data_IF_050941074762
#
_entry.id   IF_050941074762
#
_cell.length_a   1.000
_cell.length_b   1.000
_cell.length_c   1.000
_cell.angle_alpha   90.00
_cell.angle_beta   90.00
_cell.angle_gamma   90.00
#
_symmetry.space_group_name_H-M   'P 1'
#
loop_
_entity.id
_entity.type
_entity.pdbx_description
1 polymer ?
#
# COMPACT_ATOMS: atom_id res chain seq x y z
N UNK A 1 17.28 4.28 -9.47
CA UNK A 1 16.66 4.72 -8.12
C UNK A 1 17.88 6.05 -7.47
N UNK A 2 16.83 6.75 -6.55
CA UNK A 2 17.95 8.15 -6.38
C UNK A 2 18.68 7.01 -5.31
N UNK A 3 19.89 7.63 -5.18
CA UNK A 3 21.38 7.42 -4.52
C UNK A 3 20.90 7.85 -2.75
N UNK A 4 21.37 6.92 -1.76
CA UNK A 4 21.63 7.39 -0.47
C UNK A 4 21.80 9.02 -0.34
N UNK A 5 22.91 9.60 -1.14
CA UNK A 5 23.05 10.49 -0.93
C UNK A 5 21.88 11.57 -1.75
N UNK A 6 21.63 11.46 -2.37
CA UNK A 6 20.16 12.38 -2.81
C UNK A 6 19.19 12.28 -2.29
N UNK A 7 18.74 11.22 -1.29
CA UNK A 7 17.48 11.05 -0.40
C UNK A 7 17.88 11.84 0.60
N UNK A 8 18.96 11.58 1.41
CA UNK A 8 19.98 12.81 2.56
C UNK A 8 19.41 14.31 2.06
N UNK A 9 19.61 14.81 0.95
CA UNK A 9 19.79 15.53 0.61
C UNK A 9 18.14 16.90 0.56
N UNK A 10 17.50 15.59 0.47
CA UNK A 10 15.69 16.10 0.30
C UNK A 10 15.26 16.05 1.75
N UNK A 11 15.99 15.74 2.57
CA UNK A 11 15.30 15.41 3.97
C UNK A 11 15.73 16.66 4.94
N UNK A 12 14.76 17.20 5.46
CA UNK A 12 15.72 17.84 6.91
C UNK A 12 16.71 17.60 7.63
N UNK A 13 17.99 18.67 7.64
CA UNK A 13 19.21 17.94 8.26
C UNK A 13 18.51 18.03 10.00
N UNK A 14 18.30 18.77 10.28
CA UNK A 14 17.65 18.52 11.83
C UNK A 14 17.05 16.55 12.12
N UNK A 15 16.25 15.80 10.82
CA UNK A 15 16.14 14.49 10.76
C UNK A 15 16.67 13.94 10.43
N UNK A 16 17.68 14.41 9.59
CA UNK A 16 18.88 13.34 9.34
C UNK A 16 19.97 13.04 10.68
N UNK A 17 20.09 14.26 11.10
CA UNK A 17 20.84 14.05 12.49
C UNK A 17 20.55 13.55 13.62
N UNK A 18 19.49 13.56 14.13
CA UNK A 18 18.52 13.04 15.12
C UNK A 18 18.68 11.29 14.74
N UNK A 19 18.57 10.78 13.65
CA UNK A 19 18.52 9.23 12.73
C UNK A 19 20.03 8.83 13.22
N UNK A 20 21.08 9.90 13.33
CA UNK A 20 22.30 9.29 13.21
C UNK A 20 22.36 9.34 15.13
N UNK A 21 22.20 10.09 15.39
CA UNK A 21 22.45 10.09 17.16
C UNK A 21 21.33 8.91 17.64
N UNK A 22 19.99 8.00 17.19
CA UNK A 22 19.59 7.04 17.73
C UNK A 22 19.99 5.96 17.25
N UNK A 23 20.25 5.96 15.70
CA UNK A 23 20.90 4.77 15.34
C UNK A 23 22.24 4.65 14.72
N UNK A 24 22.90 3.48 14.78
CA UNK A 24 24.19 3.04 14.03
C UNK A 24 24.34 3.83 12.76
N UNK A 25 25.64 3.91 12.15
CA UNK A 25 25.81 4.52 10.41
C UNK A 25 25.12 2.97 9.79
N UNK A 26 25.23 2.41 9.45
CA UNK A 26 24.70 1.05 8.66
C UNK A 26 23.25 0.72 9.05
N UNK A 27 22.62 1.43 10.25
CA UNK A 27 20.97 1.45 10.16
C UNK A 27 20.72 2.53 9.55
N UNK A 28 20.86 3.42 9.56
CA UNK A 28 20.86 4.74 9.18
C UNK A 28 20.98 4.54 7.47
N UNK A 29 21.84 3.72 7.14
CA UNK A 29 22.01 3.30 5.88
C UNK A 29 20.91 2.75 5.10
N UNK A 30 19.95 1.58 6.26
CA UNK A 30 19.38 0.99 5.52
C UNK A 30 18.02 1.77 5.42
N UNK A 31 17.89 2.30 6.72
CA UNK A 31 16.83 3.55 6.66
C UNK A 31 16.66 4.61 5.15
N UNK A 32 17.64 4.92 4.86
CA UNK A 32 17.50 5.70 3.35
C UNK A 32 17.60 4.90 2.08
N UNK A 33 18.15 3.73 2.44
CA UNK A 33 17.30 2.75 0.90
C UNK A 33 16.12 2.28 1.21
N UNK A 34 15.77 2.53 2.44
CA UNK A 34 14.17 2.25 1.93
C UNK A 34 13.38 3.47 1.93
N UNK A 35 13.38 4.83 2.22
CA UNK A 35 12.98 5.90 1.84
C UNK A 35 13.42 5.88 0.24
N UNK A 36 14.56 5.43 -0.15
CA UNK A 36 14.66 5.42 -1.77
C UNK A 36 13.85 4.52 -2.67
N UNK A 37 12.96 3.61 -2.07
CA UNK A 37 12.63 2.47 -2.80
C UNK A 37 11.39 3.33 -3.30
N UNK A 38 11.21 3.27 -4.13
CA UNK A 38 9.89 3.10 -4.86
C UNK A 38 8.60 2.05 -4.22
N UNK A 39 7.90 3.05 -3.59
CA UNK A 39 7.01 2.24 -3.03
C UNK A 39 6.12 1.67 -3.98
N UNK A 40 5.69 0.21 -3.90
CA UNK A 40 4.54 -0.33 -4.96
C UNK A 40 3.14 0.16 -4.74
N UNK A 41 2.26 -0.07 -5.39
CA UNK A 41 0.74 -0.04 -5.66
C UNK A 41 0.48 -0.85 -5.48
N UNK A 42 -0.13 -0.84 -4.45
CA UNK A 42 -1.12 -2.13 -3.72
C UNK A 42 -3.08 -1.63 -3.97
N UNK A 43 -4.01 -2.69 -4.13
CA UNK A 43 -5.14 -2.79 -3.87
C UNK A 43 -5.47 -4.23 -3.16
N UNK A 44 -6.98 -4.00 -2.89
CA UNK A 44 -7.53 -4.83 -2.64
C UNK A 44 -8.91 -4.52 -3.54
N UNK A 45 -9.31 -5.81 -3.87
CA UNK A 45 -11.23 -6.02 -4.53
C UNK A 45 -11.78 -5.98 -3.28
N UNK A 46 -13.21 -4.96 -3.83
CA UNK A 46 -14.09 -4.68 -2.81
C UNK A 46 -15.30 -6.34 -3.24
N UNK A 47 -15.10 -7.05 -2.51
CA UNK A 47 -15.68 -8.35 -2.78
C UNK A 47 -17.57 -8.47 -2.81
N UNK A 48 -17.88 -7.02 -2.11
CA UNK A 48 -19.14 -6.64 -1.91
C UNK A 48 -19.62 -6.42 -3.17
N UNK A 49 -19.06 -6.74 -4.14
CA UNK A 49 -19.12 -5.26 -4.98
C UNK A 49 -18.30 -6.50 -6.89
N UNK A 50 -17.53 -6.74 -6.16
CA UNK A 50 -16.76 -7.60 -7.70
C UNK A 50 -15.73 -8.38 -6.75
N UNK A 51 -15.57 -9.13 -7.94
CA UNK A 51 -14.55 -10.62 -7.20
C UNK A 51 -13.30 -10.26 -7.82
N UNK A 52 -12.13 -11.42 -7.68
CA UNK A 52 -10.70 -10.63 -7.60
C UNK A 52 -10.23 -12.12 -9.45
N UNK A 53 -11.22 -12.39 -9.22
CA UNK A 53 -10.93 -13.28 -11.15
C UNK A 53 -11.61 -12.76 -11.85
N UNK A 54 -12.57 -11.76 -11.84
CA UNK A 54 -13.60 -10.85 -13.04
C UNK A 54 -11.67 -9.49 -13.10
N UNK A 55 -11.63 -9.33 -11.49
CA UNK A 55 -10.46 -8.00 -11.76
C UNK A 55 -9.23 -8.81 -12.44
N UNK A 56 -8.87 -9.59 -12.15
CA UNK A 56 -7.64 -10.28 -12.84
C UNK A 56 -7.57 -10.54 -14.08
N UNK A 57 -9.04 -10.85 -14.82
CA UNK A 57 -9.31 -10.92 -16.10
C UNK A 57 -8.97 -9.67 -16.77
N UNK A 58 -9.59 -8.60 -16.00
CA UNK A 58 -9.56 -7.35 -16.65
C UNK A 58 -8.48 -6.65 -16.27
N UNK A 59 -7.61 -6.38 -15.75
CA UNK A 59 -6.21 -5.92 -15.53
C UNK A 59 -4.99 -6.67 -16.64
N UNK A 60 -5.57 -8.03 -17.11
CA UNK A 60 -4.77 -8.50 -18.13
C UNK A 60 -5.36 -7.88 -19.29
N UNK A 61 -6.69 -7.94 -19.78
CA UNK A 61 -6.78 -7.02 -20.71
C UNK A 61 -6.48 -5.80 -21.40
N UNK A 62 -6.32 -5.03 -19.73
CA UNK A 62 -5.73 -3.44 -19.86
C UNK A 62 -4.36 -3.56 -20.20
N UNK A 63 -3.58 -5.06 -19.59
CA UNK A 63 -1.93 -4.93 -19.87
C UNK A 63 -1.32 -4.29 -18.58
N UNK A 64 -2.23 -4.43 -17.65
CA UNK A 64 -1.63 -4.23 -15.88
C UNK A 64 -1.09 -5.14 -15.59
N UNK A 65 -0.13 -5.53 -15.19
CA UNK A 65 0.89 -6.54 -14.57
C UNK A 65 0.88 -6.30 -13.29
N UNK A 66 0.55 -7.10 -12.64
CA UNK A 66 0.52 -7.44 -11.16
C UNK A 66 0.69 -9.35 -10.13
N UNK A 67 0.83 -9.40 -9.33
CA UNK A 67 1.28 -10.21 -8.19
C UNK A 67 0.00 -10.67 -7.33
N UNK A 68 0.16 -11.77 -6.91
CA UNK A 68 -0.89 -11.97 -5.78
C UNK A 68 -0.86 -11.62 -4.90
N UNK A 69 -1.17 -10.98 -3.58
CA UNK A 69 -0.03 -11.54 -2.25
C UNK A 69 -0.91 -12.65 -1.79
N UNK A 70 0.18 -13.55 -0.89
CA UNK A 70 0.07 -14.74 -0.53
C UNK A 70 -0.73 -15.07 0.45
N UNK A 71 -0.82 -14.12 1.31
CA UNK A 71 -1.79 -14.27 2.40
C UNK A 71 -2.66 -13.37 2.81
N UNK A 72 -3.26 -12.99 1.47
CA UNK A 72 -4.68 -12.49 1.26
C UNK A 72 -4.67 -11.88 0.02
N UNK A 73 -5.49 -13.39 -0.52
CA UNK A 73 -6.40 -13.11 -1.28
C UNK A 73 -7.09 -12.40 -2.34
N UNK A 74 -7.80 -11.59 -1.64
CA UNK A 74 -8.54 -10.49 -2.21
C UNK A 74 -7.86 -9.08 -2.51
N UNK A 75 -5.91 -9.13 -2.23
CA UNK A 75 -5.19 -8.19 -2.78
C UNK A 75 -3.90 -8.82 -3.56
N UNK A 76 -3.71 -7.13 -4.77
CA UNK A 76 -3.05 -7.09 -5.32
C UNK A 76 -1.95 -6.43 -5.39
N UNK A 77 -0.48 -6.89 -5.94
CA UNK A 77 0.64 -5.42 -6.24
C UNK A 77 0.98 -5.35 -7.83
N UNK A 78 0.76 -4.55 -7.90
CA UNK A 78 0.48 -3.86 -9.03
C UNK A 78 2.24 -3.28 -9.59
N UNK A 79 2.76 -3.97 -10.65
CA UNK A 79 3.61 -3.85 -11.39
C UNK A 79 4.42 -3.10 -12.70
N UNK A 80 3.02 -2.21 -12.86
CA UNK A 80 4.04 -1.12 -14.17
C UNK A 80 3.11 -0.49 -14.59
N UNK A 81 1.96 0.02 -13.18
CA UNK A 81 1.29 1.18 -12.89
C UNK A 81 1.54 1.70 -11.65
N UNK A 82 0.91 2.99 -11.52
CA UNK A 82 1.17 3.63 -10.24
C UNK A 82 -0.10 4.22 -9.68
N UNK A 83 -0.25 4.57 -8.61
CA UNK A 83 -1.85 4.99 -7.66
C UNK A 83 -2.95 5.69 -8.97
N UNK A 84 -2.29 6.82 -9.02
CA UNK A 84 -2.52 7.85 -10.20
C UNK A 84 -3.05 7.19 -11.44
N UNK A 85 -2.68 6.35 -12.41
CA UNK A 85 -3.03 5.55 -12.98
C UNK A 85 -4.16 4.59 -12.51
N UNK A 86 -4.36 3.98 -11.85
CA UNK A 86 -5.09 3.03 -11.12
C UNK A 86 -6.78 3.75 -10.81
N UNK A 87 -6.32 5.08 -10.37
CA UNK A 87 -7.61 5.94 -10.24
C UNK A 87 -8.38 6.61 -10.92
N UNK A 88 -7.82 6.67 -11.90
CA UNK A 88 -8.46 6.76 -13.66
C UNK A 88 -9.72 5.99 -13.96
N UNK A 89 -9.21 4.15 -13.76
CA UNK A 89 -9.78 3.39 -14.83
C UNK A 89 -11.43 3.53 -13.58
N UNK A 90 -12.37 3.10 -14.51
CA UNK A 90 -13.90 2.78 -14.11
C UNK A 90 -13.83 2.26 -12.74
N UNK A 91 -13.27 0.99 -12.77
CA UNK A 91 -13.54 -0.06 -11.71
C UNK A 91 -13.58 0.93 -10.33
N UNK A 92 -11.97 1.71 -10.49
CA UNK A 92 -11.77 2.31 -9.19
C UNK A 92 -12.73 3.69 -8.75
N UNK A 93 -13.26 4.19 -9.68
CA UNK A 93 -14.66 5.19 -9.31
C UNK A 93 -15.77 4.21 -9.21
N UNK A 94 -15.94 3.25 -9.54
CA UNK A 94 -16.93 2.59 -8.92
C UNK A 94 -17.02 1.68 -7.68
N UNK A 95 -16.31 2.14 -7.08
CA UNK A 95 -15.38 1.27 -6.13
C UNK A 95 -15.10 0.22 -5.92
N UNK A 96 -14.98 -0.70 -7.24
CA UNK A 96 -14.75 -2.50 -6.83
C UNK A 96 -13.54 -2.66 -6.47
N UNK A 97 -12.46 -1.79 -6.53
CA UNK A 97 -11.05 -1.92 -5.96
C UNK A 97 -11.33 -0.86 -4.88
N UNK A 98 -9.88 -1.14 -4.06
CA UNK A 98 -9.83 0.18 -3.36
C UNK A 98 -7.88 0.37 -2.80
N UNK A 99 -7.11 1.50 -3.15
CA UNK A 99 -5.69 1.24 -2.85
C UNK A 99 -5.97 1.38 -1.84
N UNK A 100 -4.52 0.76 -1.16
CA UNK A 100 -4.71 0.59 0.28
C UNK A 100 -3.26 -0.46 0.39
N UNK A 101 -1.99 0.27 1.23
CA UNK A 101 -1.22 -0.57 1.92
C UNK A 101 -1.37 -2.02 2.56
N UNK A 102 -0.27 -2.87 1.83
CA UNK A 102 -0.22 -3.91 2.41
C UNK A 102 -0.64 -4.36 4.27
N UNK A 103 0.35 -3.60 5.06
CA UNK A 103 0.52 -3.05 6.29
C UNK A 103 -1.17 -2.57 6.74
N UNK A 104 -1.89 -1.61 6.06
CA UNK A 104 -3.15 -1.71 6.28
C UNK A 104 -4.40 -2.54 6.10
N UNK A 105 -4.03 -3.80 5.65
CA UNK A 105 -4.90 -4.85 5.03
C UNK A 105 -5.25 -5.69 6.98
N UNK A 106 -3.92 -5.60 7.32
CA UNK A 106 -3.85 -6.46 8.31
C UNK A 106 -4.63 -6.48 9.63
N UNK A 107 -4.87 -5.03 9.92
CA UNK A 107 -5.55 -5.20 11.22
C UNK A 107 -7.11 -5.33 10.74
N UNK A 108 -8.14 -5.26 9.57
CA UNK A 108 -9.28 -5.57 9.67
C UNK A 108 -8.81 -7.38 9.56
N UNK A 109 -8.52 -7.65 9.04
CA UNK A 109 -8.31 -9.54 8.91
C UNK A 109 -7.97 -9.90 10.05
N UNK A 110 -6.84 -9.52 11.00
CA UNK A 110 -6.42 -10.33 12.30
C UNK A 110 -8.08 -9.84 13.18
N UNK A 111 -8.85 -8.88 13.40
CA UNK A 111 -9.71 -8.26 14.08
C UNK A 111 -11.08 -9.23 13.16
N UNK A 112 -11.35 -9.41 11.80
CA UNK A 112 -11.96 -10.41 11.21
C UNK A 112 -13.23 -10.49 12.29
N UNK A 113 -14.11 -9.06 12.36
CA UNK A 113 -16.01 -9.06 12.83
C UNK A 113 -16.63 -9.98 11.92
N UNK A 114 -17.79 -10.36 12.70
CA UNK A 114 -18.62 -10.75 12.79
C UNK A 114 -19.80 -10.01 12.30
N UNK A 115 -20.81 -10.42 11.72
CA UNK A 115 -22.59 -10.12 11.53
C UNK A 115 -22.87 -9.79 13.23
N UNK A 116 -23.24 -8.60 13.38
CA UNK A 116 -23.89 -8.10 14.47
C UNK A 116 -22.90 -7.78 15.74
N UNK A 117 -21.60 -7.78 15.90
CA UNK A 117 -20.57 -7.09 16.55
C UNK A 117 -20.45 -5.99 15.84
N UNK A 118 -19.94 -5.08 17.28
CA UNK A 118 -20.09 -3.42 17.48
C UNK A 118 -18.61 -3.57 17.32
N UNK A 119 -17.91 -2.71 16.21
CA UNK A 119 -16.45 -2.25 16.43
C UNK A 119 -16.11 -0.92 16.47
N UNK A 120 -15.28 -0.61 17.25
CA UNK A 120 -14.69 0.69 17.69
C UNK A 120 -13.33 1.35 17.00
N UNK A 121 -13.35 1.84 16.28
CA UNK A 121 -11.77 2.30 15.51
C UNK A 121 -11.61 3.88 16.16
N UNK A 122 -10.53 3.81 16.53
CA UNK A 122 -10.60 4.94 17.80
C UNK A 122 -9.23 5.33 17.13
N UNK A 123 -8.96 5.47 15.86
CA UNK A 123 -8.17 6.04 14.88
C UNK A 123 -8.88 6.14 13.01
N UNK A 124 -10.31 6.02 12.91
CA UNK A 124 -10.58 6.24 12.35
C UNK A 124 -10.14 7.13 10.94
N UNK A 125 -10.16 8.15 11.29
CA UNK A 125 -9.51 9.26 10.40
C UNK A 125 -7.50 8.64 10.01
N UNK A 126 -7.84 8.63 8.78
CA UNK A 126 -8.51 9.29 7.16
C UNK A 126 -9.06 7.62 6.62
N UNK A 127 -9.23 7.18 7.25
CA UNK A 127 -10.18 5.58 6.67
C UNK A 127 -9.52 4.41 6.24
N UNK A 128 -8.19 4.60 6.10
CA UNK A 128 -7.61 3.13 5.46
C UNK A 128 -7.69 2.33 5.86
N UNK A 129 -7.87 2.08 7.15
CA UNK A 129 -8.79 0.54 7.64
C UNK A 129 -9.52 0.10 8.19
N UNK A 130 -10.53 1.27 8.47
CA UNK A 130 -12.30 0.88 8.66
C UNK A 130 -13.08 0.44 7.64
#
# INVERSE_FOLDING_TARGET
MAGITETKNRLPNEFVNNLYEMFTPGMVDNIFRGIAEKRLTTLRVNTLKYDIQSLMKYFKEINIKFERVLWYNDALIIKNANEKDIQKLEIYQKGYIYLQSLSSMVPPLVLNPKEGENVLDLTAAPGSKT
#
